data_IF_991446937141
#
_entry.id   IF_991446937141
#
_cell.length_a   1.000
_cell.length_b   1.000
_cell.length_c   1.000
_cell.angle_alpha   90.00
_cell.angle_beta   90.00
_cell.angle_gamma   90.00
#
_symmetry.space_group_name_H-M   'P 1'
#
loop_
_entity.id
_entity.type
_entity.pdbx_description
1 polymer ?
#
# COMPACT_ATOMS: atom_id res chain seq x y z
N UNK A 1 14.71 5.55 -2.33
CA UNK A 1 14.50 5.18 -1.07
C UNK A 1 13.49 3.59 -1.13
N UNK A 2 11.92 4.16 -1.22
CA UNK A 2 11.44 2.59 -1.15
C UNK A 2 11.77 1.48 -2.47
N UNK A 3 11.46 2.00 -4.11
CA UNK A 3 12.19 1.38 -4.91
C UNK A 3 13.32 0.93 -4.98
N UNK A 4 14.26 1.72 -4.11
CA UNK A 4 15.86 0.71 -4.59
C UNK A 4 15.40 -0.22 -3.20
N UNK A 5 15.13 -0.07 -2.21
CA UNK A 5 14.91 -1.21 -1.03
C UNK A 5 14.30 -2.76 -1.85
N UNK A 6 13.16 -2.07 -1.84
CA UNK A 6 12.20 -3.58 -2.37
C UNK A 6 12.41 -3.79 -3.81
N UNK A 7 12.48 -3.22 -4.87
CA UNK A 7 12.60 -3.56 -6.15
C UNK A 7 14.10 -3.82 -6.61
N UNK A 8 14.95 -3.67 -6.01
CA UNK A 8 16.40 -3.44 -6.60
C UNK A 8 16.78 -2.09 -7.67
N UNK A 9 15.76 -1.40 -7.93
CA UNK A 9 15.74 -0.26 -9.20
C UNK A 9 16.72 0.81 -8.81
N UNK A 10 17.87 1.34 -9.17
CA UNK A 10 18.87 1.84 -8.53
C UNK A 10 17.67 3.37 -8.47
N UNK A 11 18.03 4.45 -8.01
CA UNK A 11 17.63 5.65 -7.76
C UNK A 11 18.02 6.33 -8.91
N UNK A 12 19.52 6.45 -9.51
CA UNK A 12 19.26 7.10 -10.47
C UNK A 12 18.76 6.70 -11.81
N UNK A 13 18.31 5.52 -12.02
CA UNK A 13 17.48 4.89 -13.03
C UNK A 13 16.09 5.62 -12.52
N UNK A 14 15.75 5.45 -11.76
CA UNK A 14 14.27 6.12 -11.28
C UNK A 14 14.28 7.53 -11.96
N UNK A 15 15.39 8.19 -11.18
CA UNK A 15 15.71 10.13 -11.63
C UNK A 15 15.77 10.08 -13.17
N UNK A 16 16.29 9.11 -13.79
CA UNK A 16 16.67 9.58 -15.06
C UNK A 16 15.25 9.55 -16.44
N UNK A 17 14.65 8.12 -15.68
CA UNK A 17 13.64 7.11 -16.03
C UNK A 17 12.45 7.85 -16.07
N UNK A 18 12.04 8.52 -15.14
CA UNK A 18 10.28 8.70 -14.50
C UNK A 18 10.47 10.43 -14.40
N UNK A 19 9.16 10.63 -15.16
CA UNK A 19 8.79 12.15 -15.12
C UNK A 19 8.32 12.41 -14.42
N UNK A 20 8.75 13.23 -13.01
CA UNK A 20 7.91 13.33 -11.76
C UNK A 20 6.93 14.42 -11.79
N UNK A 21 5.97 14.43 -12.29
CA UNK A 21 5.40 15.69 -12.96
C UNK A 21 3.67 15.36 -11.92
N UNK A 22 3.17 14.37 -11.11
CA UNK A 22 2.50 14.31 -10.42
C UNK A 22 2.58 14.09 -9.30
N UNK A 23 1.90 14.85 -8.02
CA UNK A 23 1.89 14.50 -6.57
C UNK A 23 0.86 13.50 -6.20
N UNK A 24 -0.54 13.72 -6.49
CA UNK A 24 -1.66 12.68 -6.03
C UNK A 24 -1.56 11.33 -6.77
N UNK A 25 -2.19 10.77 -6.72
CA UNK A 25 -2.75 8.97 -7.21
C UNK A 25 -3.52 9.34 -8.34
N UNK A 26 -4.74 9.89 -8.80
CA UNK A 26 -5.19 10.62 -9.78
C UNK A 26 -4.11 11.09 -10.85
N UNK A 27 -3.40 12.13 -10.27
CA UNK A 27 -2.58 12.84 -11.29
C UNK A 27 -1.40 11.77 -11.82
N UNK A 28 -0.82 10.26 -10.97
CA UNK A 28 -0.26 9.50 -10.90
C UNK A 28 -0.75 8.54 -12.38
N UNK A 29 -2.39 8.08 -12.57
CA UNK A 29 -2.42 7.21 -13.38
C UNK A 29 -3.01 8.55 -14.67
N UNK A 30 -3.18 9.48 -14.53
CA UNK A 30 -3.10 10.94 -15.70
C UNK A 30 -1.57 10.68 -16.52
N UNK A 31 -0.73 10.31 -15.99
CA UNK A 31 0.82 10.56 -16.12
C UNK A 31 1.05 9.28 -16.83
N UNK A 32 0.48 8.07 -16.50
CA UNK A 32 0.52 6.60 -16.87
C UNK A 32 -0.07 6.40 -18.36
N UNK A 33 -1.48 7.14 -18.12
CA UNK A 33 -2.10 7.35 -19.56
C UNK A 33 -1.24 8.28 -20.90
N UNK A 34 -0.45 9.11 -20.57
CA UNK A 34 0.22 9.69 -21.52
C UNK A 34 0.77 9.05 -22.22
N UNK A 35 1.18 8.10 -21.57
CA UNK A 35 2.69 7.03 -22.50
C UNK A 35 1.89 5.93 -23.30
N UNK A 36 2.51 5.91 -24.41
CA UNK A 36 1.55 4.40 -25.25
C UNK A 36 2.54 3.17 -24.60
N UNK A 37 1.36 2.36 -24.53
CA UNK A 37 2.01 1.15 -23.80
C UNK A 37 1.49 0.22 -25.19
N UNK A 38 2.10 -1.10 -25.00
CA UNK A 38 1.81 -2.36 -25.68
C UNK A 38 1.26 -3.13 -24.76
N UNK A 39 0.55 -2.96 -23.55
CA UNK A 39 -0.45 -3.94 -22.87
C UNK A 39 -1.01 -3.23 -22.00
N UNK A 40 -2.07 -3.63 -21.57
CA UNK A 40 -2.80 -2.75 -20.46
C UNK A 40 -2.18 -3.01 -19.53
N UNK A 41 -1.91 -1.52 -18.48
CA UNK A 41 -1.85 -1.13 -17.50
C UNK A 41 -2.50 -0.59 -16.22
N UNK A 42 -2.67 -1.39 -15.24
CA UNK A 42 -3.70 -1.40 -13.97
C UNK A 42 -3.14 -1.18 -12.89
N UNK A 43 -2.91 -0.15 -12.14
CA UNK A 43 -2.67 0.51 -10.89
C UNK A 43 -2.61 -0.11 -9.60
N UNK A 44 -2.38 -0.86 -8.27
CA UNK A 44 -2.82 -0.14 -6.82
C UNK A 44 -2.38 0.82 -6.54
N UNK A 45 -2.90 1.04 -5.43
CA UNK A 45 -2.47 2.02 -4.22
C UNK A 45 -1.72 1.61 -3.33
N UNK A 46 -0.24 2.17 -3.16
CA UNK A 46 0.58 1.37 -1.96
C UNK A 46 0.63 2.54 -0.75
N UNK A 47 0.01 0.99 0.14
CA UNK A 47 0.32 1.65 1.77
C UNK A 47 1.32 2.55 2.19
N UNK A 48 2.73 2.26 1.74
CA UNK A 48 4.08 3.11 2.36
C UNK A 48 4.06 4.43 1.34
N UNK A 49 3.57 4.92 0.70
CA UNK A 49 3.61 5.71 -0.33
C UNK A 49 2.62 7.12 0.39
N UNK A 50 1.34 6.21 0.60
CA UNK A 50 -0.02 6.81 1.03
C UNK A 50 0.12 7.37 2.86
N UNK A 51 1.04 6.59 3.34
CA UNK A 51 1.89 6.68 5.09
C UNK A 51 2.47 7.85 4.94
N UNK A 52 4.02 7.76 3.64
CA UNK A 52 4.45 9.15 3.87
C UNK A 52 4.10 10.38 3.30
N UNK A 53 2.98 10.18 2.66
CA UNK A 53 2.22 11.31 1.94
C UNK A 53 1.55 12.07 2.97
N UNK A 54 0.82 11.13 3.58
CA UNK A 54 0.16 12.13 4.91
C UNK A 54 0.98 12.19 6.06
N UNK A 55 1.74 11.40 6.45
CA UNK A 55 2.23 10.92 8.06
C UNK A 55 3.60 12.25 8.14
N UNK A 56 4.90 12.24 6.66
CA UNK A 56 5.26 12.64 6.14
C UNK A 56 6.45 11.97 7.11
N UNK A 57 7.90 12.19 7.27
CA UNK A 57 8.76 11.44 8.02
C UNK A 57 8.21 11.02 8.95
N UNK A 58 7.00 10.74 10.18
CA UNK A 58 6.36 10.05 11.06
C UNK A 58 6.29 8.61 10.34
N UNK A 59 5.43 8.96 8.78
CA UNK A 59 4.99 7.68 8.57
C UNK A 59 6.08 6.53 7.27
N UNK A 60 6.75 7.41 6.94
CA UNK A 60 8.41 6.97 6.82
C UNK A 60 9.03 5.62 7.91
N UNK A 61 8.76 6.25 9.04
CA UNK A 61 9.56 5.53 9.97
C UNK A 61 8.03 4.47 10.51
N UNK A 62 7.93 3.99 10.39
CA UNK A 62 6.59 3.60 10.54
C UNK A 62 6.29 4.08 12.13
N UNK A 63 5.74 5.18 12.60
CA UNK A 63 5.54 5.65 13.91
C UNK A 63 3.85 5.21 13.68
N UNK A 64 3.00 5.20 14.67
CA UNK A 64 1.63 4.87 14.80
C UNK A 64 0.86 6.09 14.33
N UNK A 65 -0.14 5.71 13.55
CA UNK A 65 -0.70 6.69 12.77
C UNK A 65 -2.28 7.22 13.93
N UNK A 66 -2.12 9.14 13.61
CA UNK A 66 -2.92 8.96 14.99
C UNK A 66 -4.87 9.09 13.46
N UNK A 67 -6.12 8.89 14.58
CA UNK A 67 -7.16 8.97 14.09
C UNK A 67 -7.51 10.24 13.21
N UNK A 68 -6.56 10.91 12.85
CA UNK A 68 -6.94 12.31 11.97
C UNK A 68 -5.71 11.32 10.58
N UNK A 69 -4.61 11.22 11.15
CA UNK A 69 -3.66 10.50 9.75
C UNK A 69 -4.10 9.46 8.80
N UNK A 70 -5.66 8.64 9.97
CA UNK A 70 -6.07 7.44 9.36
C UNK A 70 -7.22 7.88 8.56
N UNK A 71 -8.04 8.53 8.82
CA UNK A 71 -9.03 9.24 8.18
C UNK A 71 -8.71 9.92 6.90
N UNK A 72 -7.49 10.57 6.95
CA UNK A 72 -6.86 11.03 5.43
C UNK A 72 -5.89 9.93 4.81
N UNK A 73 -5.54 9.09 5.29
CA UNK A 73 -5.32 7.91 4.58
C UNK A 73 -6.73 7.14 3.84
N UNK A 74 -7.30 7.19 4.49
CA UNK A 74 -8.62 6.65 3.74
C UNK A 74 -9.41 7.30 2.94
N UNK A 75 -9.01 8.89 3.28
CA UNK A 75 -9.76 9.87 2.16
C UNK A 75 -8.91 9.93 0.56
N UNK A 76 -7.36 9.92 0.56
CA UNK A 76 -6.63 9.43 -0.22
C UNK A 76 -6.78 8.28 -1.33
N UNK A 77 -6.79 7.09 -0.44
CA UNK A 77 -6.91 5.70 -0.59
C UNK A 77 -8.59 5.77 -1.68
N UNK A 78 -9.74 6.13 -0.87
CA UNK A 78 -10.94 6.39 -1.51
C UNK A 78 -11.15 7.72 -3.09
N UNK A 79 -10.24 8.38 -2.90
CA UNK A 79 -9.69 9.18 -4.20
C UNK A 79 -9.00 8.57 -5.29
N UNK A 80 -8.55 7.28 -5.06
CA UNK A 80 -7.54 6.87 -5.99
C UNK A 80 -8.26 6.00 -6.68
N UNK A 81 -9.55 5.07 -5.62
CA UNK A 81 -10.09 4.35 -6.20
C UNK A 81 -11.41 4.63 -7.02
N UNK A 82 -11.58 5.94 -6.60
CA UNK A 82 -13.03 6.75 -7.76
C UNK A 82 -11.74 7.41 -9.05
N UNK A 83 -10.59 7.41 -9.12
CA UNK A 83 -9.44 7.92 -10.62
C UNK A 83 -9.78 6.19 -11.18
N UNK A 84 -9.56 5.16 -10.81
CA UNK A 84 -9.48 4.07 -11.46
C UNK A 84 -8.51 2.95 -10.63
N UNK A 85 -7.84 3.39 -9.73
CA UNK A 85 -7.21 2.61 -9.05
C UNK A 85 -8.13 0.72 -8.80
N UNK A 86 -6.91 -0.33 -9.49
CA UNK A 86 -7.36 -1.78 -9.24
C UNK A 86 -7.77 -1.72 -7.71
N UNK A 87 -6.88 -1.30 -6.49
CA UNK A 87 -6.97 -1.26 -5.02
C UNK A 87 -6.17 -0.78 -4.55
N UNK A 88 -5.52 -1.59 -3.36
CA UNK A 88 -4.47 -1.42 -2.54
C UNK A 88 -3.82 -1.98 -2.10
N UNK A 89 -2.74 -1.77 -2.19
CA UNK A 89 -1.69 -2.69 -1.41
C UNK A 89 -1.19 -2.66 -0.34
N UNK A 90 -0.49 -3.60 0.58
CA UNK A 90 0.38 -3.29 1.78
C UNK A 90 1.36 -4.26 1.95
N UNK A 91 2.38 -4.23 2.67
CA UNK A 91 3.65 -4.71 3.29
C UNK A 91 3.20 -5.12 4.47
N UNK A 92 3.55 -6.22 5.09
CA UNK A 92 3.64 -6.34 6.25
C UNK A 92 4.89 -7.14 7.02
N UNK A 93 5.66 -7.77 5.62
CA UNK A 93 6.64 -8.49 5.70
C UNK A 93 7.89 -7.99 5.87
N UNK A 94 9.03 -8.78 6.76
CA UNK A 94 10.25 -8.54 7.53
C UNK A 94 11.18 -8.39 6.20
N UNK A 95 10.75 -8.94 5.00
CA UNK A 95 11.62 -8.99 4.16
C UNK A 95 11.47 -7.92 3.17
N UNK A 96 10.59 -6.90 2.98
CA UNK A 96 10.40 -5.67 2.28
C UNK A 96 11.12 -4.01 3.01
N UNK A 97 12.95 -4.78 2.97
CA UNK A 97 13.19 -2.92 3.73
C UNK A 97 13.71 -1.72 2.44
N UNK A 98 13.81 -0.84 3.42
CA UNK A 98 14.36 0.22 2.61
C UNK A 98 15.70 0.64 2.42
N UNK A 99 16.21 1.41 1.34
CA UNK A 99 17.54 1.03 1.22
C UNK A 99 18.31 1.19 2.55
N UNK A 100 17.80 2.06 3.36
CA UNK A 100 18.91 2.17 5.11
C UNK A 100 18.77 0.82 6.02
N UNK A 101 17.69 -0.44 5.54
CA UNK A 101 17.71 -1.48 6.07
C UNK A 101 16.52 -1.42 7.07
N UNK A 102 15.72 -0.33 6.91
CA UNK A 102 14.51 -0.45 7.90
C UNK A 102 13.46 -0.99 7.41
N UNK A 103 12.41 -1.31 7.82
CA UNK A 103 11.10 -1.99 7.01
C UNK A 103 10.31 -0.97 6.36
N UNK A 104 9.92 -1.15 4.96
CA UNK A 104 8.79 -0.68 4.43
C UNK A 104 7.60 0.47 5.62
N UNK A 105 7.53 1.14 5.13
CA UNK A 105 6.08 1.82 5.88
C UNK A 105 5.12 1.31 5.39
N UNK A 106 4.35 1.07 6.65
CA UNK A 106 3.37 0.21 6.84
C UNK A 106 2.98 -1.46 7.29
N UNK A 107 4.75 -1.49 7.61
CA UNK A 107 4.83 -2.86 8.09
C UNK A 107 4.48 -3.24 9.63
N UNK A 108 4.21 -2.06 10.43
CA UNK A 108 3.72 -2.30 11.61
C UNK A 108 2.62 -1.65 11.91
N UNK A 109 1.22 -0.97 10.88
CA UNK A 109 0.46 -0.46 10.76
C UNK A 109 -0.56 -1.01 11.63
N UNK A 110 -1.34 -0.56 12.31
CA UNK A 110 -2.02 -1.04 13.53
C UNK A 110 -3.39 -1.55 12.66
N UNK A 111 -4.47 -2.68 13.49
CA UNK A 111 -5.83 -3.03 13.02
C UNK A 111 -6.24 -2.05 12.59
N UNK A 112 -6.53 -1.12 13.52
CA UNK A 112 -7.72 -0.02 13.10
C UNK A 112 -7.37 0.88 11.93
N UNK A 113 -6.02 0.99 11.36
CA UNK A 113 -5.66 1.73 10.16
C UNK A 113 -6.23 0.60 9.02
N UNK A 114 -5.53 -0.28 9.00
CA UNK A 114 -5.99 -1.60 7.92
C UNK A 114 -7.31 -1.44 7.67
N UNK A 115 -8.20 -1.32 8.90
CA UNK A 115 -9.76 -1.77 9.07
C UNK A 115 -10.37 -0.74 8.45
N UNK A 116 -9.61 0.59 8.38
CA UNK A 116 -10.14 1.54 7.84
C UNK A 116 -10.26 1.90 6.05
N UNK A 117 -8.49 1.69 6.13
CA UNK A 117 -8.35 1.31 4.32
C UNK A 117 -8.91 0.22 4.24
N UNK A 118 -9.87 -0.63 4.50
CA UNK A 118 -10.56 -1.94 3.97
C UNK A 118 -11.64 -1.56 3.69
N UNK A 119 -12.32 -0.61 4.96
CA UNK A 119 -14.03 0.11 4.55
C UNK A 119 -13.85 1.17 3.50
N UNK A 120 -12.78 2.22 3.56
CA UNK A 120 -12.76 2.87 2.35
C UNK A 120 -12.66 2.35 1.09
N UNK A 121 -12.04 0.64 1.05
CA UNK A 121 -12.02 0.52 -0.47
C UNK A 121 -13.61 -0.31 -0.81
N UNK A 122 -13.97 -0.96 0.32
CA UNK A 122 -15.95 -1.52 0.43
C UNK A 122 -16.42 -0.25 -0.16
N UNK A 123 -16.20 0.88 0.62
CA UNK A 123 -17.14 2.08 0.10
C UNK A 123 -17.54 2.45 -1.38
N UNK A 124 -15.95 2.30 -2.04
CA UNK A 124 -15.71 2.37 -2.87
C UNK A 124 -16.72 1.33 -4.00
N UNK A 125 -16.82 0.48 -3.85
CA UNK A 125 -17.99 -0.62 -4.17
C UNK A 125 -16.94 -1.67 -5.17
N UNK A 126 -15.84 -1.62 -5.23
CA UNK A 126 -14.48 -2.44 -5.86
C UNK A 126 -13.40 -1.86 -5.54
N UNK A 127 -12.92 -3.09 -6.16
CA UNK A 127 -10.87 -3.05 -5.54
C UNK A 127 -10.83 -4.36 -4.73
N UNK A 128 -9.43 -4.27 -4.53
CA UNK A 128 -8.77 -5.58 -4.02
C UNK A 128 -7.81 -5.40 -2.60
N UNK A 129 -7.51 -5.54 -2.16
CA UNK A 129 -6.81 -5.34 -0.97
C UNK A 129 -5.72 -6.66 -0.91
N UNK A 130 -5.01 -6.24 -1.28
CA UNK A 130 -3.75 -6.78 -1.54
C UNK A 130 -2.68 -6.86 -0.20
N UNK A 131 -1.81 -8.37 0.03
CA UNK A 131 -1.01 -7.87 0.88
C UNK A 131 0.14 -9.00 0.92
N UNK A 132 1.80 -8.52 1.28
CA UNK A 132 2.41 -9.58 1.95
C UNK A 132 2.38 -9.57 3.34
N UNK A 133 1.96 -10.76 3.68
CA UNK A 133 1.58 -10.96 4.97
C UNK A 133 2.63 -10.74 6.26
N UNK A 134 2.97 -10.94 7.44
CA UNK A 134 3.50 -11.43 8.55
C UNK A 134 4.22 -12.97 8.67
N UNK A 135 5.36 -12.57 8.83
CA UNK A 135 5.91 -14.09 8.87
C UNK A 135 5.88 -15.31 7.89
N UNK A 136 6.13 -14.43 6.70
CA UNK A 136 5.81 -15.53 5.19
C UNK A 136 7.53 -15.75 5.23
N UNK A 137 8.52 -15.56 6.09
CA UNK A 137 9.77 -15.64 6.35
C UNK A 137 9.95 -17.38 6.82
N UNK A 138 8.69 -17.38 8.09
CA UNK A 138 8.97 -18.46 9.06
C UNK A 138 9.74 -18.14 10.36
N UNK A 139 9.88 -16.36 10.49
CA UNK A 139 10.68 -15.98 11.81
C UNK A 139 10.24 -16.05 12.78
N UNK A 140 8.50 -15.36 12.64
CA UNK A 140 7.57 -16.07 13.97
C UNK A 140 6.52 -16.43 12.87
N UNK A 141 6.12 -17.50 13.32
CA UNK A 141 5.43 -18.86 13.84
C UNK A 141 3.75 -18.02 14.45
N UNK A 142 3.66 -16.97 15.10
CA UNK A 142 2.49 -16.20 15.47
C UNK A 142 1.77 -15.20 14.57
N UNK A 143 2.82 -14.78 14.00
CA UNK A 143 2.45 -13.63 13.06
C UNK A 143 0.90 -13.88 11.75
N UNK A 144 1.12 -15.52 11.56
CA UNK A 144 0.29 -15.84 10.15
C UNK A 144 -0.93 -15.60 10.81
N UNK A 145 -0.92 -16.57 12.00
CA UNK A 145 -2.74 -16.56 12.96
C UNK A 145 -3.34 -15.41 13.20
N UNK A 146 -1.97 -14.08 14.04
CA UNK A 146 -2.73 -12.77 13.91
C UNK A 146 -2.89 -12.24 12.59
N UNK A 147 -2.49 -12.09 11.63
CA UNK A 147 -2.69 -11.41 10.12
C UNK A 147 -3.95 -12.04 9.72
N UNK A 148 -4.22 -13.82 9.72
CA UNK A 148 -5.30 -13.86 9.20
C UNK A 148 -6.17 -13.84 9.97
N UNK A 149 -6.74 -13.16 11.30
CA UNK A 149 -7.39 -12.86 12.00
C UNK A 149 -8.07 -11.46 11.88
N UNK A 150 -7.11 -10.40 11.44
CA UNK A 150 -7.66 -8.85 11.19
C UNK A 150 -7.97 -9.14 9.68
N UNK A 151 -7.45 -9.95 8.81
CA UNK A 151 -8.18 -10.36 7.20
C UNK A 151 -9.56 -10.49 7.34
N UNK A 152 -9.77 -11.75 8.16
CA UNK A 152 -11.14 -12.30 8.35
C UNK A 152 -12.06 -11.20 8.71
N UNK A 153 -11.87 -10.45 9.97
CA UNK A 153 -12.38 -9.52 10.04
C UNK A 153 -12.90 -8.30 8.30
N UNK A 154 -12.12 -7.68 8.04
CA UNK A 154 -11.77 -7.12 7.00
C UNK A 154 -12.51 -7.87 6.25
N UNK A 155 -12.44 -9.05 5.50
CA UNK A 155 -13.17 -9.43 4.96
C UNK A 155 -14.79 -9.77 5.16
N UNK A 156 -14.79 -9.91 6.28
CA UNK A 156 -16.47 -10.30 7.03
C UNK A 156 -17.13 -8.64 7.21
N UNK A 157 -16.55 -7.46 7.36
CA UNK A 157 -17.12 -6.28 7.28
C UNK A 157 -17.10 -5.40 5.99
N UNK A 158 -16.57 -5.89 5.08
CA UNK A 158 -16.47 -5.67 3.47
C UNK A 158 -16.86 -6.70 2.66
N UNK A 159 -18.33 -6.71 2.58
CA UNK A 159 -18.50 -8.06 1.66
C UNK A 159 -18.34 -7.66 0.10
N UNK A 160 -17.39 -7.37 -0.57
CA UNK A 160 -17.04 -6.89 -1.60
C UNK A 160 -15.30 -7.16 -1.38
N UNK A 161 -14.52 -7.32 -0.53
CA UNK A 161 -13.23 -7.26 -0.26
C UNK A 161 -12.88 -8.77 -0.93
N UNK A 162 -11.60 -8.86 -2.23
CA UNK A 162 -10.84 -10.39 -2.37
C UNK A 162 -9.42 -9.47 -1.81
N UNK A 163 -9.21 -10.06 -0.64
CA UNK A 163 -7.85 -10.60 0.23
C UNK A 163 -7.02 -11.40 -0.89
N UNK A 164 -5.61 -10.73 -1.51
CA UNK A 164 -4.94 -11.46 -2.31
C UNK A 164 -3.59 -11.26 -1.55
N UNK A 165 -3.04 -12.89 -1.60
CA UNK A 165 -1.63 -13.03 -1.21
C UNK A 165 -0.71 -12.73 -2.37
N UNK A 166 0.48 -11.96 -1.79
CA UNK A 166 1.52 -12.25 -3.17
C UNK A 166 2.15 -13.53 -2.64
N UNK A 167 2.69 -14.36 -3.43
CA UNK A 167 3.57 -15.18 -2.88
C UNK A 167 4.74 -15.00 -3.96
N UNK A 168 5.63 -14.78 -2.62
CA UNK A 168 7.15 -14.72 -3.58
C UNK A 168 7.90 -15.88 -4.04
#
# INVERSE_FOLDING_TARGET
GLMEGVEDIPGAALAAGVQWDWETFPEYLDAVERHLHAIDVGCQIAHGPVRAYVMGERGAKNEPATPDDISEMARVVTEGLKAGALGFTTSRTLLHLAIDGEPVPGTWAREDELMALGHAIAAAGHGIFELAPAGISGDDLIAPEKEMAWMRKVAAETSFLKVSFKKF
#
